data_IF_183657912140
#
_entry.id   IF_183657912140
#
_cell.length_a   1.000
_cell.length_b   1.000
_cell.length_c   1.000
_cell.angle_alpha   90.00
_cell.angle_beta   90.00
_cell.angle_gamma   90.00
#
_symmetry.space_group_name_H-M   'P 1'
#
loop_
_entity.id
_entity.type
_entity.pdbx_description
1 polymer ?
#
# COMPACT_ATOMS: atom_id res chain seq x y z
N UNK A 1 13.95 26.52 -15.44
CA UNK A 1 13.53 26.40 -16.76
C UNK A 1 15.16 26.86 -17.74
N UNK A 2 15.88 27.70 -17.03
CA UNK A 2 16.93 27.31 -17.57
C UNK A 2 18.22 26.55 -17.75
N UNK A 3 18.19 25.40 -16.36
CA UNK A 3 19.06 24.33 -16.82
C UNK A 3 18.40 23.64 -18.04
N UNK A 4 17.65 23.33 -18.07
CA UNK A 4 16.26 22.77 -19.46
C UNK A 4 16.70 23.42 -20.64
N UNK A 5 17.24 24.80 -20.83
CA UNK A 5 17.79 25.43 -21.90
C UNK A 5 19.01 25.08 -22.53
N UNK A 6 20.04 24.92 -21.06
CA UNK A 6 21.00 24.16 -21.55
C UNK A 6 21.55 22.94 -22.12
N UNK A 7 20.57 22.27 -21.39
CA UNK A 7 20.66 20.92 -21.78
C UNK A 7 20.15 20.72 -23.16
N UNK A 8 19.16 21.11 -23.84
CA UNK A 8 18.27 21.27 -24.83
C UNK A 8 19.37 21.81 -25.86
N UNK A 9 20.69 23.07 -25.68
CA UNK A 9 20.81 23.32 -26.59
C UNK A 9 22.26 22.35 -26.88
N UNK A 10 22.68 21.38 -26.04
CA UNK A 10 23.58 20.27 -25.93
C UNK A 10 23.17 19.08 -26.52
N UNK A 11 21.68 19.05 -27.06
CA UNK A 11 21.03 17.94 -27.04
C UNK A 11 20.62 16.91 -26.51
N UNK A 12 20.96 17.54 -25.11
CA UNK A 12 21.12 15.93 -24.01
C UNK A 12 19.17 16.19 -23.50
N UNK A 13 18.84 15.09 -23.81
CA UNK A 13 17.13 14.56 -23.52
C UNK A 13 16.92 13.76 -23.10
N UNK A 14 17.77 12.38 -22.67
CA UNK A 14 17.78 11.87 -21.87
C UNK A 14 18.04 12.60 -19.97
N UNK A 15 17.31 13.01 -19.55
CA UNK A 15 16.89 13.48 -18.26
C UNK A 15 16.08 13.43 -17.27
N UNK A 16 15.74 13.60 -16.18
CA UNK A 16 14.31 13.56 -15.53
C UNK A 16 14.54 14.94 -14.22
N UNK A 17 13.28 15.52 -14.68
CA UNK A 17 13.28 16.86 -13.59
C UNK A 17 12.83 16.63 -12.14
N UNK A 18 13.53 17.19 -11.70
CA UNK A 18 13.38 17.26 -9.74
C UNK A 18 12.88 18.12 -9.34
N UNK A 19 12.22 18.82 -8.28
CA UNK A 19 11.96 20.02 -7.90
C UNK A 19 11.35 19.94 -5.95
N UNK A 20 12.43 19.51 -5.80
CA UNK A 20 12.20 19.09 -4.25
C UNK A 20 12.36 20.92 -3.24
N UNK A 21 11.43 20.22 -2.66
CA UNK A 21 11.48 21.53 -1.27
C UNK A 21 10.59 20.80 0.44
N UNK A 22 10.85 20.90 1.46
CA UNK A 22 10.56 20.73 2.55
C UNK A 22 9.60 21.60 2.61
N UNK A 23 8.40 22.66 1.97
CA UNK A 23 7.45 23.04 2.29
C UNK A 23 6.68 22.48 0.75
N UNK A 24 5.48 21.87 1.54
CA UNK A 24 4.44 20.64 0.44
C UNK A 24 3.78 21.86 -0.38
N UNK A 25 3.61 22.80 -0.23
CA UNK A 25 2.58 24.31 -0.28
C UNK A 25 3.65 24.51 -1.87
N UNK A 26 4.62 24.68 -1.74
CA UNK A 26 6.21 24.97 -2.03
C UNK A 26 6.09 23.95 -3.43
N UNK A 27 6.53 22.67 -2.90
CA UNK A 27 6.97 21.87 -3.90
C UNK A 27 5.44 21.20 -4.98
N UNK A 28 4.36 21.31 -4.46
CA UNK A 28 3.22 21.31 -5.30
C UNK A 28 2.76 22.02 -6.36
N UNK A 29 3.22 23.02 -6.29
CA UNK A 29 2.69 23.87 -6.70
C UNK A 29 3.84 24.46 -7.97
N UNK A 30 5.06 24.27 -7.40
CA UNK A 30 6.48 24.07 -8.57
C UNK A 30 6.33 23.13 -9.64
N UNK A 31 5.86 21.56 -9.06
CA UNK A 31 5.56 20.76 -9.86
C UNK A 31 3.85 21.27 -10.97
N UNK A 32 3.20 21.23 -10.28
CA UNK A 32 2.06 21.89 -11.23
C UNK A 32 2.03 22.86 -12.54
N UNK A 33 3.47 23.74 -12.06
CA UNK A 33 3.87 24.56 -12.79
C UNK A 33 4.62 24.28 -13.84
N UNK A 34 5.68 23.46 -13.66
CA UNK A 34 6.55 22.70 -14.49
C UNK A 34 6.32 21.63 -15.35
N UNK A 35 5.08 20.69 -14.81
CA UNK A 35 4.34 19.59 -15.77
C UNK A 35 3.75 20.10 -16.67
N UNK A 36 3.24 21.83 -16.78
CA UNK A 36 2.54 22.61 -18.01
C UNK A 36 3.69 22.86 -19.00
N UNK A 37 4.85 23.12 -18.55
CA UNK A 37 6.42 23.43 -19.43
C UNK A 37 6.76 22.65 -20.17
N UNK A 38 7.21 21.46 -19.52
CA UNK A 38 8.32 20.44 -20.12
C UNK A 38 7.88 19.16 -20.42
N UNK A 39 8.35 18.37 -21.22
CA UNK A 39 7.70 16.65 -21.47
C UNK A 39 8.76 15.95 -20.99
N UNK A 40 10.11 16.12 -20.35
CA UNK A 40 10.67 15.30 -19.31
C UNK A 40 10.27 14.84 -18.29
N UNK A 41 10.20 13.81 -18.03
CA UNK A 41 9.75 13.04 -16.95
C UNK A 41 10.06 13.48 -15.76
N UNK A 42 9.31 13.84 -14.66
CA UNK A 42 9.05 14.23 -13.21
C UNK A 42 9.42 13.57 -12.00
N UNK A 43 10.43 13.72 -11.20
CA UNK A 43 10.78 12.96 -10.34
C UNK A 43 10.02 13.22 -8.92
N UNK A 44 9.31 13.11 -8.29
CA UNK A 44 8.45 13.66 -7.27
C UNK A 44 8.90 12.93 -5.79
N UNK A 45 8.87 14.08 -4.84
CA UNK A 45 9.57 13.99 -3.69
C UNK A 45 9.44 15.35 -2.78
N UNK A 46 9.60 15.08 -1.56
CA UNK A 46 9.22 15.74 -0.22
C UNK A 46 10.75 15.44 0.07
N UNK A 47 11.12 16.69 0.24
CA UNK A 47 12.87 16.89 1.20
C UNK A 47 12.75 17.08 2.44
N UNK A 48 13.93 16.38 3.37
CA UNK A 48 13.58 16.78 4.84
C UNK A 48 12.45 16.83 5.61
N UNK A 49 12.03 15.68 4.88
CA UNK A 49 10.52 15.17 5.36
C UNK A 49 10.09 15.14 7.08
N UNK A 50 11.40 14.15 7.54
CA UNK A 50 11.40 13.84 9.15
C UNK A 50 11.23 12.34 9.66
N UNK A 51 11.04 12.52 10.86
CA UNK A 51 10.86 10.84 11.09
C UNK A 51 10.34 10.17 10.63
N UNK A 52 10.34 8.41 10.46
CA UNK A 52 9.30 7.59 10.26
C UNK A 52 7.81 8.15 10.05
N UNK A 53 7.11 8.45 11.23
CA UNK A 53 5.64 8.79 11.64
C UNK A 53 5.22 10.35 10.78
N UNK A 54 6.31 11.39 10.80
CA UNK A 54 6.16 13.03 10.22
C UNK A 54 6.64 12.79 9.10
N UNK A 55 7.52 12.23 8.35
CA UNK A 55 7.71 11.79 7.57
C UNK A 55 7.01 11.57 6.21
N UNK A 56 6.05 10.40 7.09
CA UNK A 56 5.62 9.63 6.20
C UNK A 56 4.03 10.05 5.81
N UNK A 57 3.31 11.17 6.61
CA UNK A 57 2.67 11.95 6.61
C UNK A 57 2.62 13.00 5.52
N UNK A 58 3.87 13.59 5.93
CA UNK A 58 4.44 14.52 5.00
C UNK A 58 5.11 14.36 3.07
N UNK A 59 5.25 13.25 2.94
CA UNK A 59 5.28 12.90 1.73
C UNK A 59 3.94 12.07 1.00
N UNK A 60 3.57 11.48 1.58
CA UNK A 60 1.83 11.08 1.85
C UNK A 60 1.16 12.20 1.40
N UNK A 61 0.89 13.48 1.88
CA UNK A 61 0.50 14.49 1.15
C UNK A 61 0.79 14.95 0.11
N UNK A 62 2.40 15.42 0.21
CA UNK A 62 2.86 16.04 -0.99
C UNK A 62 2.89 15.64 -1.79
N UNK A 63 3.26 14.16 -2.43
CA UNK A 63 3.13 12.98 -3.27
C UNK A 63 2.09 12.90 -3.95
N UNK A 64 1.21 12.61 -2.34
CA UNK A 64 -0.36 12.11 -3.16
C UNK A 64 -1.17 13.18 -3.78
N UNK A 65 -1.06 14.46 -3.66
CA UNK A 65 -1.60 15.53 -3.87
C UNK A 65 -1.10 15.33 -5.90
N UNK A 66 0.09 15.33 -5.94
CA UNK A 66 0.52 15.24 -7.22
C UNK A 66 0.29 14.21 -8.09
N UNK A 67 0.47 13.00 -7.79
CA UNK A 67 0.18 12.10 -8.17
C UNK A 67 -1.70 11.86 -8.77
N UNK A 68 -2.35 12.20 -7.86
CA UNK A 68 -3.85 11.97 -7.91
C UNK A 68 -4.60 12.90 -9.24
N UNK A 69 -3.25 13.65 -9.22
CA UNK A 69 -3.24 14.64 -10.47
C UNK A 69 -2.63 14.76 -11.99
N UNK A 70 -2.29 13.51 -11.74
CA UNK A 70 -1.47 12.62 -12.65
C UNK A 70 -0.10 13.36 -12.94
N UNK A 71 1.10 14.04 -11.78
CA UNK A 71 1.50 14.74 -11.70
C UNK A 71 2.94 13.58 -11.46
N UNK A 72 3.90 13.12 -12.22
CA UNK A 72 5.01 12.75 -11.54
C UNK A 72 5.07 11.20 -12.40
N UNK A 73 6.59 10.90 -12.55
CA UNK A 73 6.84 9.22 -12.98
C UNK A 73 7.58 8.15 -12.69
N UNK A 74 8.37 9.27 -11.34
CA UNK A 74 9.06 8.26 -10.24
C UNK A 74 8.71 9.29 -9.29
N UNK A 75 9.06 8.55 -8.28
CA UNK A 75 9.03 9.17 -6.79
C UNK A 75 10.08 8.59 -5.79
N UNK A 76 10.57 9.55 -4.57
CA UNK A 76 11.40 9.21 -3.87
C UNK A 76 11.13 9.60 -2.48
N UNK A 77 10.47 8.61 -1.50
CA UNK A 77 10.38 9.26 -0.15
C UNK A 77 11.62 9.26 0.51
N UNK A 78 11.77 10.12 1.83
CA UNK A 78 12.94 10.71 2.39
C UNK A 78 12.77 10.56 3.89
N UNK A 79 12.58 9.57 4.64
CA UNK A 79 12.67 9.13 6.00
C UNK A 79 14.08 9.58 6.63
N UNK A 80 14.03 10.00 8.33
CA UNK A 80 14.88 9.81 8.84
C UNK A 80 15.13 8.60 9.69
N UNK A 81 15.22 7.42 8.80
CA UNK A 81 14.60 5.81 9.30
C UNK A 81 15.02 4.88 8.08
N UNK A 82 15.17 3.66 8.40
CA UNK A 82 15.73 2.31 7.73
C UNK A 82 15.50 2.53 5.79
N UNK A 83 16.34 2.60 5.17
CA UNK A 83 16.05 2.97 4.05
C UNK A 83 15.13 2.15 3.37
N UNK A 84 15.11 1.08 3.59
CA UNK A 84 13.82 0.16 4.13
C UNK A 84 12.32 0.61 3.86
N UNK A 85 12.48 1.02 4.83
CA UNK A 85 10.90 1.66 5.47
C UNK A 85 10.52 3.12 4.35
N UNK A 86 11.78 3.49 3.70
CA UNK A 86 11.25 4.80 2.50
C UNK A 86 10.69 4.17 1.25
N UNK A 87 10.85 2.59 0.79
CA UNK A 87 10.61 1.75 -0.30
C UNK A 87 9.08 1.51 0.29
N UNK A 88 8.89 1.14 1.50
CA UNK A 88 7.47 0.69 2.03
C UNK A 88 6.56 1.47 1.96
N UNK A 89 6.65 2.72 2.40
CA UNK A 89 6.01 4.09 2.18
C UNK A 89 5.37 4.32 1.10
N UNK A 90 6.96 4.05 0.25
CA UNK A 90 6.27 4.57 -1.35
C UNK A 90 5.19 3.55 -1.45
N UNK A 91 5.69 2.42 -1.53
CA UNK A 91 4.85 1.37 -2.08
C UNK A 91 2.95 1.39 -1.34
N UNK A 92 3.06 1.98 -0.15
CA UNK A 92 2.14 2.44 1.12
C UNK A 92 0.98 3.59 -0.59
N UNK A 93 1.48 4.69 -0.84
CA UNK A 93 1.19 5.97 -1.20
C UNK A 93 0.65 5.21 -2.76
N UNK A 94 1.25 4.29 -3.70
CA UNK A 94 0.84 4.09 -4.92
C UNK A 94 -0.46 3.47 -4.27
N UNK A 95 -0.33 2.20 -3.71
CA UNK A 95 -1.51 1.31 -3.27
C UNK A 95 -2.91 2.31 -2.89
N UNK A 96 -2.76 2.69 -2.02
CA UNK A 96 -3.96 3.68 -1.23
C UNK A 96 -4.24 5.20 -2.34
N UNK A 97 -3.38 5.01 -3.25
CA UNK A 97 -4.27 5.65 -4.83
C UNK A 97 -5.01 5.06 -5.72
N UNK A 98 -4.49 3.45 -5.27
CA UNK A 98 -4.76 2.45 -6.63
C UNK A 98 -3.84 2.75 -8.18
N UNK A 99 -2.66 3.52 -7.79
CA UNK A 99 -1.63 3.62 -9.03
C UNK A 99 -0.94 2.35 -9.28
N UNK A 100 -0.64 1.95 -8.52
CA UNK A 100 0.36 0.38 -8.17
C UNK A 100 0.10 0.06 -7.33
N UNK A 101 -0.13 -1.59 -7.17
CA UNK A 101 0.00 -2.16 -6.29
C UNK A 101 1.43 -3.40 -6.16
N UNK A 102 1.73 -3.80 -5.03
CA UNK A 102 2.78 -4.88 -4.80
C UNK A 102 2.23 -4.90 -2.96
N UNK A 103 2.18 -6.58 -2.90
CA UNK A 103 1.95 -7.06 -1.35
C UNK A 103 0.98 -6.78 -0.88
N UNK A 104 0.94 -7.04 0.24
CA UNK A 104 -0.92 -7.53 1.11
C UNK A 104 -0.99 -5.92 0.98
N UNK A 105 -2.69 -6.04 0.93
CA UNK A 105 -3.56 -4.71 1.46
C UNK A 105 -4.16 -5.12 2.42
N UNK A 106 -4.10 -4.60 3.74
CA UNK A 106 -4.36 -4.50 5.04
C UNK A 106 -5.74 -3.97 5.37
N UNK A 107 -7.22 -4.40 4.60
CA UNK A 107 -8.31 -3.57 5.34
C UNK A 107 -8.71 -3.77 6.95
N UNK A 108 -8.73 -3.08 7.33
CA UNK A 108 -8.84 -3.28 8.98
C UNK A 108 -9.79 -2.28 9.53
N UNK A 109 -10.75 -2.80 10.64
CA UNK A 109 -11.35 -1.84 11.12
C UNK A 109 -10.80 -1.47 12.48
N UNK A 110 -11.44 -0.17 13.09
CA UNK A 110 -10.62 0.24 14.19
C UNK A 110 -11.26 -0.53 15.30
N UNK A 111 -10.62 -1.01 16.78
CA UNK A 111 -10.98 -1.18 17.53
C UNK A 111 -12.10 -0.55 18.02
N UNK A 112 -13.16 -1.56 18.42
CA UNK A 112 -14.46 -0.97 19.57
C UNK A 112 -15.06 -2.27 19.91
N UNK A 113 -16.37 -1.52 21.12
CA UNK A 113 -16.82 -2.88 21.94
C UNK A 113 -17.49 -3.71 20.89
N UNK A 114 -17.69 -3.80 19.82
CA UNK A 114 -18.61 -4.72 19.37
C UNK A 114 -17.63 -6.16 18.83
N UNK A 115 -16.18 -5.97 18.63
CA UNK A 115 -15.31 -6.81 18.16
C UNK A 115 -15.14 -7.68 19.19
N UNK A 116 -14.87 -9.21 18.44
CA UNK A 116 -14.96 -10.68 19.18
C UNK A 116 -14.07 -11.00 19.18
N UNK A 117 -12.47 -10.08 18.38
CA UNK A 117 -11.14 -10.76 18.71
C UNK A 117 -10.29 -9.27 18.86
N UNK A 118 -8.99 -9.65 18.92
CA UNK A 118 -8.57 -8.29 19.49
C UNK A 118 -7.95 -8.15 17.87
N UNK A 119 -8.63 -7.19 16.87
CA UNK A 119 -8.02 -6.53 15.95
C UNK A 119 -6.44 -6.49 15.47
N UNK A 120 -6.22 -5.23 16.47
CA UNK A 120 -5.09 -4.75 16.68
C UNK A 120 -3.54 -5.88 16.50
N UNK A 121 -3.85 -6.82 17.31
CA UNK A 121 -2.80 -8.04 17.50
C UNK A 121 -3.23 -8.46 16.08
N UNK A 122 -3.78 -9.15 15.72
CA UNK A 122 -3.94 -9.80 14.31
C UNK A 122 -4.03 -8.96 13.40
N UNK A 123 -3.99 -7.77 12.91
CA UNK A 123 -3.48 -7.11 12.22
C UNK A 123 -1.43 -6.77 12.29
N UNK A 124 -1.13 -6.88 13.89
CA UNK A 124 0.36 -6.43 13.62
C UNK A 124 1.01 -8.12 13.51
N UNK A 125 0.03 -9.23 13.56
CA UNK A 125 1.12 -10.42 13.06
C UNK A 125 0.65 -10.97 11.82
N UNK A 126 -0.55 -10.27 11.25
CA UNK A 126 -0.42 -10.12 9.41
C UNK A 126 0.68 -9.66 8.99
N UNK A 127 0.97 -8.12 9.28
CA UNK A 127 1.94 -7.62 8.65
C UNK A 127 2.91 -7.91 8.70
N UNK A 128 3.88 -8.65 10.07
CA UNK A 128 4.28 -9.22 9.86
C UNK A 128 5.00 -10.37 9.40
N UNK A 129 4.06 -11.27 9.30
CA UNK A 129 3.64 -12.68 8.14
C UNK A 129 3.82 -12.10 7.15
N UNK A 130 3.16 -11.37 6.18
CA UNK A 130 3.02 -11.28 5.02
C UNK A 130 3.78 -9.95 4.14
N UNK A 131 5.12 -9.54 5.36
CA UNK A 131 6.05 -8.20 4.90
C UNK A 131 6.56 -9.47 3.15
N UNK A 132 6.89 -10.44 3.16
CA UNK A 132 7.91 -11.29 2.36
C UNK A 132 6.92 -11.20 0.72
N UNK A 133 5.61 -11.42 0.97
CA UNK A 133 4.63 -11.80 -0.38
C UNK A 133 4.86 -10.42 -1.33
N UNK A 134 5.01 -10.62 -2.44
CA UNK A 134 5.16 -9.51 -3.38
C UNK A 134 3.42 -9.24 -4.31
N UNK A 135 2.85 -10.63 -3.96
CA UNK A 135 1.52 -10.37 -4.92
C UNK A 135 0.31 -9.46 -4.16
N UNK A 136 -0.29 -9.07 -5.58
CA UNK A 136 -1.28 -8.03 -4.85
C UNK A 136 -2.68 -8.87 -4.68
N UNK A 137 -2.72 -8.85 -2.91
CA UNK A 137 -3.77 -9.36 -2.37
C UNK A 137 -3.94 -8.60 -1.50
N UNK A 138 -5.44 -8.29 -1.71
CA UNK A 138 -6.63 -7.52 -0.39
C UNK A 138 -7.01 -8.59 1.14
N UNK A 139 -6.91 -8.55 2.23
CA UNK A 139 -6.98 -9.04 3.43
C UNK A 139 -8.12 -7.75 3.92
N UNK A 140 -9.36 -8.38 4.56
CA UNK A 140 -10.36 -7.49 5.29
C UNK A 140 -10.02 -8.28 6.77
N UNK A 141 -9.65 -7.40 7.80
CA UNK A 141 -9.70 -7.90 9.04
C UNK A 141 -10.97 -7.17 9.61
N UNK A 142 -11.85 -7.81 10.23
CA UNK A 142 -12.88 -6.68 10.78
C UNK A 142 -13.87 -7.68 12.04
N UNK A 143 -13.57 -6.82 12.69
CA UNK A 143 -13.59 -7.54 14.49
C UNK A 143 -14.93 -7.68 14.98
N UNK A 144 -15.90 -7.33 14.20
CA UNK A 144 -17.61 -7.69 13.88
C UNK A 144 -18.35 -8.13 13.21
N UNK A 145 -19.80 -8.66 13.13
CA UNK A 145 -20.44 -9.04 12.39
C UNK A 145 -21.28 -8.28 11.39
N UNK A 146 -21.05 -6.83 12.13
CA UNK A 146 -22.08 -5.54 11.72
C UNK A 146 -21.25 -5.28 10.39
N UNK A 147 -19.97 -4.79 9.84
CA UNK A 147 -19.14 -4.70 8.44
C UNK A 147 -18.91 -5.23 8.27
N UNK A 148 -18.18 -6.77 9.00
CA UNK A 148 -17.81 -7.76 8.75
C UNK A 148 -17.95 -8.78 7.32
N UNK A 149 -19.21 -8.93 6.91
CA UNK A 149 -19.16 -9.53 5.56
C UNK A 149 -19.64 -8.82 4.52
N UNK A 150 -19.40 -7.40 4.37
CA UNK A 150 -19.47 -6.54 3.34
C UNK A 150 -18.01 -6.30 3.36
N UNK A 151 -17.26 -6.27 4.11
CA UNK A 151 -15.87 -5.66 3.64
C UNK A 151 -15.16 -7.04 3.09
N UNK A 152 -15.60 -8.72 4.31
CA UNK A 152 -15.06 -9.31 3.76
C UNK A 152 -15.44 -10.42 2.75
N UNK A 153 -16.53 -9.89 1.87
CA UNK A 153 -17.23 -10.36 0.49
C UNK A 153 -16.31 -9.65 -1.04
N UNK A 154 -15.86 -8.60 -0.42
CA UNK A 154 -14.50 -7.59 -1.49
C UNK A 154 -13.98 -7.72 -1.42
N UNK A 155 -12.91 -8.39 -0.71
CA UNK A 155 -11.60 -8.77 -0.41
C UNK A 155 -11.44 -10.41 -0.71
N UNK A 156 -10.24 -10.52 -1.01
CA UNK A 156 -9.78 -11.90 -1.90
C UNK A 156 -10.02 -12.94 -0.66
N UNK A 157 -9.39 -12.23 0.91
CA UNK A 157 -9.30 -13.33 2.26
C UNK A 157 -9.99 -11.77 3.20
N UNK A 158 -11.07 -12.44 3.80
CA UNK A 158 -12.16 -11.54 4.88
C UNK A 158 -11.73 -12.40 6.34
N UNK A 159 -11.71 -11.78 7.76
CA UNK A 159 -11.98 -12.27 8.57
C UNK A 159 -12.56 -11.83 8.90
N UNK A 160 -14.02 -11.96 9.79
CA UNK A 160 -15.17 -11.50 10.46
C UNK A 160 -15.50 -11.86 12.00
N UNK A 161 -15.66 -11.25 12.79
CA UNK A 161 -15.46 -11.58 13.94
C UNK A 161 -17.37 -11.32 14.06
N UNK A 162 -17.39 -12.76 14.97
CA UNK A 162 -18.67 -13.56 15.10
C UNK A 162 -18.66 -14.60 16.65
N UNK A 163 -19.79 -14.16 16.85
CA UNK A 163 -20.22 -15.16 18.11
C UNK A 163 -20.96 -16.38 17.65
N UNK A 164 -20.86 -17.45 17.90
CA UNK A 164 -20.34 -17.96 18.62
C UNK A 164 -18.22 -18.11 17.99
N UNK A 165 -18.88 -17.91 17.07
CA UNK A 165 -17.00 -18.41 15.73
C UNK A 165 -17.15 -17.20 15.03
N UNK A 166 -15.49 -16.85 14.74
CA UNK A 166 -15.28 -16.03 13.71
C UNK A 166 -15.40 -16.41 12.28
N UNK A 167 -15.64 -15.94 11.13
CA UNK A 167 -15.75 -16.68 9.91
C UNK A 167 -14.41 -16.12 9.24
N UNK A 168 -13.90 -17.16 8.43
CA UNK A 168 -13.32 -16.75 6.88
C UNK A 168 -13.89 -16.85 5.82
N UNK A 169 -13.54 -15.86 4.91
CA UNK A 169 -14.31 -15.41 3.57
C UNK A 169 -12.99 -16.26 2.57
N UNK A 170 -12.91 -16.57 1.42
CA UNK A 170 -12.17 -17.00 0.62
C UNK A 170 -12.72 -16.42 -0.63
N UNK A 171 -12.67 -15.24 -1.74
CA UNK A 171 -12.70 -14.65 -2.89
C UNK A 171 -14.46 -14.57 -2.53
N UNK A 172 -14.62 -13.56 -1.33
CA UNK A 172 -15.84 -13.21 -1.15
C UNK A 172 -17.12 -14.55 -0.48
N UNK A 173 -16.23 -15.49 -0.46
CA UNK A 173 -17.55 -16.53 0.04
C UNK A 173 -16.89 -17.23 1.29
N UNK A 174 -18.06 -17.23 2.59
CA UNK A 174 -17.76 -17.96 3.44
C UNK A 174 -17.38 -19.22 3.71
N UNK A 175 -15.90 -19.29 4.28
CA UNK A 175 -15.08 -20.63 3.86
C UNK A 175 -14.98 -21.23 5.00
N UNK A 176 -14.78 -20.91 6.28
CA UNK A 176 -14.53 -21.26 7.65
C UNK A 176 -14.84 -21.09 8.48
N UNK A 177 -15.29 -21.68 9.41
CA UNK A 177 -15.22 -20.99 11.21
C UNK A 177 -13.97 -21.11 11.70
N UNK A 178 -13.91 -20.31 12.59
CA UNK A 178 -12.60 -19.68 13.39
C UNK A 178 -13.24 -20.00 14.97
N UNK A 179 -12.82 -20.70 15.92
CA UNK A 179 -13.27 -20.54 16.84
C UNK A 179 -11.69 -19.85 17.63
N UNK A 180 -12.07 -18.78 18.78
CA UNK A 180 -11.28 -18.17 19.60
C UNK A 180 -9.67 -19.46 19.84
N UNK A 181 -8.54 -18.87 20.11
CA UNK A 181 -7.94 -17.23 19.85
C UNK A 181 -7.92 -17.32 18.14
N UNK A 182 -8.35 -16.15 17.86
CA UNK A 182 -8.32 -15.81 16.06
C UNK A 182 -6.26 -16.10 15.51
N UNK A 183 -5.75 -14.82 16.31
CA UNK A 183 -4.20 -14.98 16.89
C UNK A 183 -3.24 -16.47 15.82
N UNK A 184 -4.03 -17.48 17.46
CA UNK A 184 -3.34 -19.06 17.12
C UNK A 184 -3.62 -19.50 15.40
N UNK A 185 -5.19 -18.98 15.20
CA UNK A 185 -5.54 -19.73 13.55
C UNK A 185 -4.88 -19.06 12.54
N UNK A 186 -4.63 -17.90 12.44
CA UNK A 186 -3.93 -16.91 11.62
C UNK A 186 -2.56 -17.12 11.61
N UNK A 187 -2.37 -17.38 12.67
CA UNK A 187 -0.99 -18.02 12.53
C UNK A 187 -0.68 -19.43 12.38
N UNK A 188 -1.36 -20.32 12.09
CA UNK A 188 -1.30 -21.79 11.71
C UNK A 188 -1.04 -21.72 10.19
N UNK A 189 0.23 -22.46 10.47
CA UNK A 189 1.25 -22.65 8.89
C UNK A 189 -0.23 -22.79 7.67
N UNK A 190 -1.32 -23.89 7.97
CA UNK A 190 -2.38 -23.48 6.90
C UNK A 190 -3.34 -22.14 6.87
N UNK A 191 -3.71 -21.55 7.45
CA UNK A 191 -3.67 -20.39 6.74
C UNK A 191 -2.90 -19.93 5.83
N UNK A 192 -1.60 -19.48 6.54
CA UNK A 192 -0.44 -18.89 5.48
C UNK A 192 -0.32 -19.70 4.83
N UNK A 193 -0.53 -20.89 4.32
CA UNK A 193 -0.43 -22.09 3.17
C UNK A 193 -1.41 -22.13 2.37
N UNK A 194 -2.63 -21.56 3.07
CA UNK A 194 -4.02 -20.67 1.88
C UNK A 194 -3.78 -20.01 1.47
N UNK A 195 -2.92 -19.27 1.80
CA UNK A 195 -2.50 -17.65 1.03
C UNK A 195 -1.41 -18.15 0.27
N UNK A 196 -0.91 -18.82 0.41
CA UNK A 196 0.67 -19.84 -0.43
C UNK A 196 0.08 -20.92 -1.63
N UNK A 197 -1.00 -21.28 -1.40
CA UNK A 197 -1.72 -22.20 -2.21
C UNK A 197 -1.98 -21.84 -3.46
N UNK A 198 -3.12 -20.44 -3.06
CA UNK A 198 -3.65 -19.59 -4.15
C UNK A 198 -2.22 -19.29 -5.15
N UNK A 199 -1.24 -18.58 -4.25
CA UNK A 199 -0.30 -18.27 -5.02
C UNK A 199 0.25 -19.05 -5.84
N UNK A 200 0.61 -20.54 -5.62
CA UNK A 200 0.94 -21.61 -6.14
C UNK A 200 0.07 -21.96 -7.54
N UNK A 201 -1.41 -21.53 -7.70
CA UNK A 201 -2.21 -21.87 -8.35
C UNK A 201 -2.38 -20.60 -8.84
N UNK A 202 -2.20 -19.51 -8.73
CA UNK A 202 -1.82 -18.40 -9.75
C UNK A 202 -0.87 -18.26 -10.26
N UNK A 203 0.20 -18.61 -10.14
CA UNK A 203 1.77 -19.11 -11.14
C UNK A 203 1.45 -19.76 -12.10
N UNK A 204 0.97 -21.12 -11.99
CA UNK A 204 0.21 -21.79 -12.44
C UNK A 204 -0.61 -21.89 -13.85
N UNK A 205 -1.87 -20.81 -13.40
CA UNK A 205 -2.76 -20.38 -14.68
C UNK A 205 -1.61 -19.05 -15.29
N UNK A 206 -0.75 -18.51 -14.76
CA UNK A 206 -0.13 -17.33 -15.80
C UNK A 206 1.11 -18.37 -16.50
N UNK A 207 1.09 -19.31 -17.04
CA UNK A 207 2.37 -19.59 -17.12
C UNK A 207 1.98 -19.37 -19.05
N UNK A 208 2.80 -18.87 -19.78
CA UNK A 208 2.60 -18.57 -21.23
C UNK A 208 2.68 -19.87 -21.71
N UNK A 209 1.76 -20.60 -21.98
CA UNK A 209 1.41 -21.78 -23.68
C UNK A 209 2.62 -21.00 -24.90
N UNK A 210 3.73 -21.69 -24.85
CA UNK A 210 4.87 -21.45 -25.73
C UNK A 210 4.03 -22.26 -26.81
#
# INVERSE_FOLDING_TARGET
LRHVDILDRFNFTNYKMSLKASNIEMTVEAYRKISKLINQPLHLGITEAGSYRAGTVKSSIGVGMLLSEGIGDTIRISLASDPVDEIKVGWDILKSLNIRSRGVKIIACPSCSRQNFNVIEVVNELETRLDDISDDIEVAVIGCYVNGPGESKAAEIGLTGASPSNLLYVDGVPNKKISAPVSSHVADSRTCRWISIKLTYAVIICAPRF
#
